data_IF_821444666840
#
_entry.id   IF_821444666840
#
_cell.length_a   1.000
_cell.length_b   1.000
_cell.length_c   1.000
_cell.angle_alpha   90.00
_cell.angle_beta   90.00
_cell.angle_gamma   90.00
#
_symmetry.space_group_name_H-M   'P 1'
#
loop_
_entity.id
_entity.type
_entity.pdbx_description
1 polymer ?
#
# COMPACT_ATOMS: atom_id res chain seq x y z
N UNK A 1 -39.63 20.60 -23.36
CA UNK A 1 -39.12 20.09 -22.26
C UNK A 1 -38.69 18.60 -23.02
N UNK A 2 -39.27 17.42 -23.51
CA UNK A 2 -39.10 16.26 -23.95
C UNK A 2 -38.17 16.45 -25.20
N UNK A 3 -37.89 17.13 -26.14
CA UNK A 3 -37.06 17.27 -27.09
C UNK A 3 -35.21 17.44 -25.98
N UNK A 4 -35.43 18.02 -25.04
CA UNK A 4 -34.01 18.44 -24.37
C UNK A 4 -34.01 17.25 -23.72
N UNK A 5 -34.64 16.71 -22.98
CA UNK A 5 -34.19 15.29 -22.04
C UNK A 5 -34.00 14.24 -23.12
N UNK A 6 -34.45 14.42 -24.31
CA UNK A 6 -34.15 13.20 -25.79
C UNK A 6 -32.64 13.65 -25.75
N UNK A 7 -32.27 14.71 -25.90
CA UNK A 7 -30.90 15.15 -26.68
C UNK A 7 -30.00 14.40 -25.18
N UNK A 8 -30.58 14.78 -24.22
CA UNK A 8 -29.70 14.69 -22.95
C UNK A 8 -29.48 13.51 -22.44
N UNK A 9 -30.01 12.31 -23.44
CA UNK A 9 -30.41 10.79 -22.98
C UNK A 9 -29.19 10.55 -24.00
N UNK A 10 -29.24 10.85 -25.18
CA UNK A 10 -28.55 10.44 -26.41
C UNK A 10 -27.24 10.67 -26.36
N UNK A 11 -27.11 11.84 -25.54
CA UNK A 11 -25.91 12.28 -25.14
C UNK A 11 -24.89 11.46 -24.19
N UNK A 12 -25.87 11.37 -23.38
CA UNK A 12 -25.37 10.18 -21.99
C UNK A 12 -24.75 8.71 -22.85
N UNK A 13 -26.02 8.62 -24.16
CA UNK A 13 -25.63 6.99 -24.59
C UNK A 13 -24.08 7.25 -25.70
N UNK A 14 -24.42 8.35 -25.96
CA UNK A 14 -22.97 8.53 -26.85
C UNK A 14 -21.64 8.08 -26.03
N UNK A 15 -21.59 9.24 -24.87
CA UNK A 15 -20.88 9.45 -24.16
C UNK A 15 -20.17 7.97 -23.42
N UNK A 16 -21.34 6.91 -23.18
CA UNK A 16 -21.10 5.68 -22.57
C UNK A 16 -21.26 4.98 -24.14
N UNK A 17 -20.97 5.41 -24.91
CA UNK A 17 -20.69 4.37 -26.11
C UNK A 17 -18.90 4.51 -26.20
N UNK A 18 -18.15 5.64 -25.95
CA UNK A 18 -17.01 6.14 -25.96
C UNK A 18 -16.08 5.72 -25.36
N UNK A 19 -16.44 5.55 -23.89
CA UNK A 19 -16.39 5.19 -23.04
C UNK A 19 -15.85 3.43 -23.23
N UNK A 20 -16.99 2.67 -23.75
CA UNK A 20 -16.98 1.21 -24.47
C UNK A 20 -16.31 1.01 -25.49
N UNK A 21 -16.12 1.98 -26.73
CA UNK A 21 -15.56 1.78 -27.44
C UNK A 21 -13.64 1.63 -27.01
N UNK A 22 -13.32 0.48 -27.21
CA UNK A 22 -12.13 -0.31 -26.77
C UNK A 22 -11.68 -0.27 -28.27
N UNK A 23 -10.72 0.97 -28.50
CA UNK A 23 -9.57 0.98 -29.53
C UNK A 23 -8.15 -0.53 -28.98
N UNK A 24 -8.61 -1.36 -29.75
CA UNK A 24 -8.30 -2.56 -29.71
C UNK A 24 -6.88 -2.13 -30.72
N UNK A 25 -6.21 -1.25 -30.61
CA UNK A 25 -4.51 -1.07 -31.40
C UNK A 25 -3.96 -2.15 -30.15
N UNK A 26 -3.14 -3.47 -30.58
CA UNK A 26 -2.18 -3.89 -29.94
C UNK A 26 -0.85 -3.14 -29.89
N UNK A 27 -0.52 -2.88 -28.54
CA UNK A 27 1.18 -2.27 -28.85
C UNK A 27 1.60 -2.97 -29.80
N UNK A 28 2.36 -2.53 -30.88
CA UNK A 28 3.67 -2.90 -31.76
C UNK A 28 4.42 -2.82 -30.80
N UNK A 29 5.30 -4.30 -30.78
CA UNK A 29 6.07 -4.36 -30.43
C UNK A 29 7.68 -3.74 -30.74
N UNK A 30 8.61 -3.23 -30.01
CA UNK A 30 9.85 -2.73 -30.87
C UNK A 30 10.46 -4.05 -31.60
N UNK A 31 10.31 -3.93 -32.84
CA UNK A 31 10.95 -4.98 -33.76
C UNK A 31 12.45 -3.75 -34.19
N UNK A 32 13.44 -4.10 -33.37
CA UNK A 32 14.40 -3.90 -33.90
C UNK A 32 15.57 -4.92 -33.61
N UNK A 33 16.07 -5.84 -33.63
CA UNK A 33 17.39 -6.54 -33.90
C UNK A 33 18.12 -6.75 -34.61
N UNK A 34 19.10 -5.58 -35.12
CA UNK A 34 19.69 -5.79 -36.24
C UNK A 34 20.97 -6.51 -35.40
N UNK A 35 21.05 -7.93 -35.93
CA UNK A 35 22.58 -8.56 -35.14
C UNK A 35 21.88 -9.97 -34.59
N UNK A 36 22.58 -10.56 -34.02
CA UNK A 36 22.79 -12.20 -33.11
C UNK A 36 21.75 -11.60 -31.56
N UNK A 37 20.63 -12.90 -31.75
CA UNK A 37 19.33 -12.82 -30.91
C UNK A 37 20.30 -13.25 -29.94
N UNK A 38 20.14 -12.03 -28.71
CA UNK A 38 20.26 -12.26 -27.29
C UNK A 38 19.18 -13.11 -25.97
N UNK A 39 19.97 -14.33 -25.56
CA UNK A 39 19.19 -14.48 -24.13
C UNK A 39 18.24 -13.71 -23.69
N UNK A 40 16.83 -13.96 -23.43
CA UNK A 40 16.15 -13.18 -22.32
C UNK A 40 16.49 -13.60 -20.84
N UNK A 41 16.20 -12.25 -20.07
CA UNK A 41 16.41 -12.77 -18.43
C UNK A 41 15.59 -13.71 -18.26
N UNK A 42 14.32 -14.12 -18.92
CA UNK A 42 13.62 -14.85 -18.36
C UNK A 42 14.23 -16.14 -18.33
N UNK A 43 14.46 -16.48 -19.31
CA UNK A 43 15.62 -17.66 -20.07
C UNK A 43 16.96 -17.94 -19.09
N UNK A 44 17.47 -16.71 -19.10
CA UNK A 44 18.70 -16.68 -18.50
C UNK A 44 18.36 -16.88 -16.37
N UNK A 45 17.70 -16.36 -16.04
CA UNK A 45 17.18 -16.24 -14.44
C UNK A 45 16.72 -17.51 -14.21
N UNK A 46 15.38 -18.66 -15.14
CA UNK A 46 15.13 -19.66 -14.97
C UNK A 46 13.93 -19.50 -13.88
N UNK A 47 13.49 -18.62 -13.18
CA UNK A 47 12.88 -18.14 -12.36
C UNK A 47 11.55 -19.04 -11.80
N UNK A 48 10.97 -19.25 -12.87
CA UNK A 48 9.61 -19.90 -12.79
C UNK A 48 8.51 -19.20 -12.21
N UNK A 49 7.30 -19.62 -12.26
CA UNK A 49 6.27 -19.29 -11.54
C UNK A 49 6.19 -18.82 -9.87
N UNK A 50 6.93 -18.08 -9.48
CA UNK A 50 7.09 -17.59 -8.10
C UNK A 50 6.27 -16.78 -7.55
N UNK A 51 6.05 -16.91 -6.39
CA UNK A 51 4.90 -15.51 -5.71
C UNK A 51 5.62 -14.50 -5.67
N UNK A 52 4.71 -13.51 -5.72
CA UNK A 52 5.57 -12.08 -5.46
C UNK A 52 5.66 -11.94 -3.67
N UNK A 53 7.26 -11.63 -4.04
CA UNK A 53 7.50 -11.06 -2.19
C UNK A 53 7.99 -9.82 -2.03
N UNK A 54 8.14 -9.68 -1.16
CA UNK A 54 7.83 -8.24 -0.41
C UNK A 54 9.14 -7.41 -0.66
N UNK A 55 9.82 -6.59 -0.82
CA UNK A 55 10.76 -5.79 -1.04
C UNK A 55 11.84 -5.53 0.37
N UNK A 56 10.96 -5.39 0.98
CA UNK A 56 11.50 -5.19 2.68
C UNK A 56 11.92 -6.84 3.29
N UNK A 57 11.74 -7.61 2.68
CA UNK A 57 12.01 -9.13 3.08
C UNK A 57 13.07 -9.60 2.20
N UNK A 58 13.44 -8.78 0.94
CA UNK A 58 14.77 -9.51 0.63
C UNK A 58 16.21 -8.81 1.25
N UNK A 59 15.77 -7.57 2.04
CA UNK A 59 17.41 -7.75 2.55
C UNK A 59 17.26 -7.74 4.02
N UNK A 60 18.06 -9.08 4.84
CA UNK A 60 18.14 -9.52 6.10
C UNK A 60 17.99 -8.36 7.04
N UNK A 61 19.18 -7.12 6.76
CA UNK A 61 18.73 -6.49 7.73
C UNK A 61 17.78 -4.72 7.63
N UNK A 62 16.75 -5.06 6.76
CA UNK A 62 16.00 -4.17 6.53
C UNK A 62 14.62 -5.12 7.22
N UNK A 63 14.34 -6.01 7.32
CA UNK A 63 13.64 -6.72 7.92
C UNK A 63 13.86 -6.81 9.29
N UNK A 64 14.81 -7.26 10.02
CA UNK A 64 15.23 -7.32 11.53
C UNK A 64 14.86 -5.82 12.01
N UNK A 65 15.27 -4.62 11.28
CA UNK A 65 15.17 -3.04 11.45
C UNK A 65 13.21 -3.21 11.74
N UNK A 66 12.72 -3.45 10.43
CA UNK A 66 11.47 -2.90 10.54
C UNK A 66 10.46 -4.08 11.35
N UNK A 67 11.16 -5.28 12.24
CA UNK A 67 10.45 -6.00 13.06
C UNK A 67 10.43 -5.42 14.58
N UNK A 68 11.39 -5.38 14.53
CA UNK A 68 12.15 -4.54 15.67
C UNK A 68 11.26 -3.29 16.28
N UNK A 69 11.11 -2.45 15.33
CA UNK A 69 10.33 -0.84 15.38
C UNK A 69 8.66 -1.18 15.34
N UNK A 70 8.27 -2.43 14.68
CA UNK A 70 7.00 -2.81 15.09
C UNK A 70 6.81 -3.70 16.57
N UNK A 71 7.79 -4.13 16.74
CA UNK A 71 7.69 -4.89 18.11
C UNK A 71 7.71 -3.49 19.06
N UNK A 72 8.33 -2.58 19.49
CA UNK A 72 8.65 -1.32 19.96
C UNK A 72 7.53 -0.88 20.06
N UNK A 73 6.92 -0.54 18.84
CA UNK A 73 5.42 0.38 19.30
C UNK A 73 4.43 -0.93 20.11
N UNK A 74 4.13 -2.27 19.45
CA UNK A 74 3.32 -2.86 20.18
C UNK A 74 3.73 -3.00 21.56
N UNK A 75 4.77 -3.25 22.13
CA UNK A 75 5.63 -2.66 23.56
C UNK A 75 4.68 -1.97 24.17
N UNK A 76 4.80 -0.31 23.53
CA UNK A 76 4.08 0.89 24.46
C UNK A 76 2.61 0.46 24.33
N UNK A 77 2.11 0.02 23.51
CA UNK A 77 0.46 -0.06 23.86
C UNK A 77 0.27 -1.04 24.88
N UNK A 78 1.42 -2.45 25.38
CA UNK A 78 0.63 -3.08 26.16
C UNK A 78 1.28 -3.02 27.66
N UNK A 79 2.13 -1.93 27.59
CA UNK A 79 2.87 -1.23 28.81
C UNK A 79 3.35 -0.31 28.61
N UNK A 80 3.32 0.57 29.87
CA UNK A 80 3.81 1.85 29.86
C UNK A 80 4.81 2.33 30.32
N UNK A 81 6.04 3.08 29.49
CA UNK A 81 7.23 3.60 29.47
C UNK A 81 7.46 4.08 30.59
N UNK A 82 8.56 4.41 30.99
CA UNK A 82 8.93 5.42 32.31
C UNK A 82 9.21 6.83 31.18
N UNK A 83 8.52 7.97 31.00
CA UNK A 83 8.79 8.81 30.85
C UNK A 83 9.42 10.06 31.45
N UNK A 84 10.32 10.51 31.06
CA UNK A 84 11.28 11.54 31.70
C UNK A 84 10.33 13.34 31.90
N UNK A 85 10.66 13.60 32.85
CA UNK A 85 10.06 15.05 33.10
C UNK A 85 10.68 16.02 32.27
N UNK A 86 10.49 16.57 31.08
CA UNK A 86 10.69 17.78 30.55
C UNK A 86 10.70 19.46 30.94
N UNK A 87 9.80 19.44 31.79
CA UNK A 87 9.67 20.40 32.02
C UNK A 87 8.64 20.65 33.08
N UNK A 88 8.02 22.17 33.14
CA UNK A 88 6.82 22.14 34.22
C UNK A 88 5.41 20.64 34.49
N UNK A 89 5.07 20.79 34.90
CA UNK A 89 3.74 19.64 34.79
C UNK A 89 2.34 20.44 34.13
N UNK A 90 2.12 19.72 33.19
CA UNK A 90 1.12 20.29 32.06
C UNK A 90 -0.40 19.70 32.69
N UNK A 91 0.08 18.64 33.32
CA UNK A 91 -1.27 17.83 33.12
C UNK A 91 -0.98 16.23 32.31
N UNK A 92 -2.52 15.52 32.36
CA UNK A 92 -2.47 14.20 32.14
C UNK A 92 -2.89 14.29 30.82
N UNK A 93 -2.28 13.77 29.55
CA UNK A 93 -1.92 14.56 27.96
C UNK A 93 -3.18 13.52 27.41
N UNK A 94 -3.26 12.27 27.92
CA UNK A 94 -3.85 11.00 27.22
C UNK A 94 -5.25 11.13 28.02
N UNK A 95 -5.53 12.03 29.14
CA UNK A 95 -6.57 11.90 30.44
C UNK A 95 -6.89 11.01 31.69
N UNK A 96 -7.40 10.92 32.32
CA UNK A 96 -7.49 10.54 33.39
C UNK A 96 -8.98 9.31 33.58
N UNK A 97 -8.99 7.99 33.69
CA UNK A 97 -9.79 7.04 33.28
C UNK A 97 -10.39 6.59 35.23
N UNK A 98 -11.09 7.23 35.45
CA UNK A 98 -11.10 7.17 36.89
C UNK A 98 -11.69 5.43 37.41
N UNK A 99 -12.67 5.27 36.41
CA UNK A 99 -13.43 3.50 36.26
C UNK A 99 -12.00 2.67 36.61
N UNK A 100 -11.22 2.62 36.18
CA UNK A 100 -10.08 1.73 35.97
C UNK A 100 -9.08 1.77 36.77
N UNK A 101 -9.13 0.39 37.47
CA UNK A 101 -7.89 0.07 38.38
C UNK A 101 -6.92 -0.76 37.33
N UNK A 102 -6.09 -0.41 37.49
CA UNK A 102 -4.97 -0.99 37.08
C UNK A 102 -3.64 -1.74 38.10
N UNK A 103 -3.75 -1.76 39.52
CA UNK A 103 -3.17 -2.32 40.38
C UNK A 103 -2.83 -4.22 40.16
N UNK A 104 -2.02 -4.62 40.53
CA UNK A 104 -2.11 -5.90 40.90
C UNK A 104 -2.62 -6.51 42.49
N UNK A 105 -3.51 -7.32 42.04
CA UNK A 105 -4.39 -7.91 43.66
C UNK A 105 -3.54 -8.53 44.14
N UNK A 106 -3.10 -9.58 45.06
CA UNK A 106 -2.47 -10.27 45.97
C UNK A 106 -3.56 -11.37 46.16
#
# INVERSE_FOLDING_TARGET
MLELIKQNDAAKLAAKAEIYTRTSAPPSLPETADGKRHITYQIEKNRGLTRPRNKLTKNPRKKYRTKHDKAQKRRLGQVRQIKKPSGPYGGESSGINARISRSIRL
#
